data_IF_806054983902
#
_entry.id   IF_806054983902
#
_cell.length_a   1.000
_cell.length_b   1.000
_cell.length_c   1.000
_cell.angle_alpha   90.00
_cell.angle_beta   90.00
_cell.angle_gamma   90.00
#
_symmetry.space_group_name_H-M   'P 1'
#
loop_
_entity.id
_entity.type
_entity.pdbx_description
1 polymer ?
#
# COMPACT_ATOMS: atom_id res chain seq x y z
N UNK A 1 -4.84 -22.18 23.20
CA UNK A 1 -3.75 -21.85 24.20
C UNK A 1 -2.47 -21.13 23.84
N UNK A 2 -2.22 -20.28 23.81
CA UNK A 2 -1.11 -19.54 24.09
C UNK A 2 -0.47 -17.91 24.42
N UNK A 3 -0.42 -18.12 25.88
CA UNK A 3 -0.35 -16.28 26.35
C UNK A 3 0.90 -16.61 27.02
N UNK A 4 1.92 -16.82 26.54
CA UNK A 4 3.28 -16.74 26.67
C UNK A 4 3.78 -15.53 26.88
N UNK A 5 3.64 -14.55 28.55
CA UNK A 5 3.81 -13.47 28.79
C UNK A 5 5.67 -13.51 28.85
N UNK A 6 5.52 -12.51 26.66
CA UNK A 6 6.92 -12.25 26.43
C UNK A 6 7.41 -10.72 27.23
N UNK A 7 8.99 -11.28 27.52
CA UNK A 7 9.89 -10.80 28.01
C UNK A 7 9.60 -8.82 27.53
N UNK A 8 9.35 -7.91 28.22
CA UNK A 8 9.15 -6.66 27.80
C UNK A 8 9.75 -5.93 26.68
N UNK A 9 9.63 -6.14 25.79
CA UNK A 9 9.99 -5.91 24.15
C UNK A 9 10.52 -4.53 24.20
N UNK A 10 11.50 -4.31 23.93
CA UNK A 10 11.72 -2.24 24.26
C UNK A 10 11.23 -1.43 23.29
N UNK A 11 10.60 -0.51 23.80
CA UNK A 11 9.65 0.53 23.24
C UNK A 11 10.43 1.13 21.99
N UNK A 12 11.62 1.34 22.01
CA UNK A 12 12.25 1.77 20.90
C UNK A 12 12.09 0.37 19.77
N UNK A 13 12.46 -0.68 20.09
CA UNK A 13 12.47 -1.77 19.32
C UNK A 13 11.13 -2.23 18.12
N UNK A 14 10.07 -1.52 19.29
CA UNK A 14 8.51 -2.33 18.88
C UNK A 14 8.03 -0.95 17.98
N UNK A 15 8.50 0.09 18.00
CA UNK A 15 8.40 1.70 17.00
C UNK A 15 9.36 1.53 15.54
N UNK A 16 10.33 0.83 15.84
CA UNK A 16 11.66 0.79 14.83
C UNK A 16 11.05 -0.29 14.14
N UNK A 17 10.28 -1.37 14.37
CA UNK A 17 9.91 -2.62 14.10
C UNK A 17 8.25 -2.27 12.90
N UNK A 18 7.49 -0.92 13.43
CA UNK A 18 6.30 -0.67 13.20
C UNK A 18 6.99 0.77 11.94
N UNK A 19 8.05 1.24 11.66
CA UNK A 19 8.56 1.72 10.65
C UNK A 19 9.29 1.43 9.77
N UNK A 20 9.51 -0.02 9.86
CA UNK A 20 10.56 -0.83 9.16
C UNK A 20 8.93 -1.36 8.36
N UNK A 21 8.17 -2.12 9.10
CA UNK A 21 6.69 -2.92 8.63
C UNK A 21 5.86 -1.97 7.71
N UNK A 22 5.96 -0.71 7.92
CA UNK A 22 5.38 0.81 7.12
C UNK A 22 6.05 0.50 6.02
N UNK A 23 7.36 0.87 6.17
CA UNK A 23 8.02 1.11 4.92
C UNK A 23 8.13 -0.41 3.57
N UNK A 24 7.98 -1.46 4.45
CA UNK A 24 8.17 -2.61 3.67
C UNK A 24 6.36 -3.08 3.11
N UNK A 25 5.59 -2.55 3.39
CA UNK A 25 4.69 -2.50 2.99
C UNK A 25 3.82 -1.86 2.02
N UNK A 26 4.35 -0.41 2.28
CA UNK A 26 4.51 0.59 1.29
C UNK A 26 5.62 0.57 -0.06
N UNK A 27 6.21 0.04 -0.07
CA UNK A 27 7.31 0.20 -0.55
C UNK A 27 7.50 1.01 -2.10
N UNK A 28 6.74 -0.24 -3.00
CA UNK A 28 6.49 0.64 -4.11
C UNK A 28 5.59 1.73 -4.09
N UNK A 29 5.21 2.13 -3.05
CA UNK A 29 3.72 3.31 -3.25
C UNK A 29 5.32 4.36 -2.51
N UNK A 30 5.70 4.13 -1.73
CA UNK A 30 7.01 5.29 -0.97
C UNK A 30 7.84 5.47 -2.57
N UNK A 31 8.43 4.82 -3.16
CA UNK A 31 9.15 4.31 -4.45
C UNK A 31 8.72 5.35 -5.86
N UNK A 32 7.48 5.23 -5.35
CA UNK A 32 6.28 6.27 -6.26
C UNK A 32 6.49 7.76 -5.85
N UNK A 33 6.36 7.86 -4.82
CA UNK A 33 5.92 9.21 -3.92
C UNK A 33 7.87 10.00 -4.13
N UNK A 34 8.81 9.32 -4.25
CA UNK A 34 10.23 9.57 -4.69
C UNK A 34 10.06 10.13 -5.94
N UNK A 35 9.82 9.49 -6.88
CA UNK A 35 9.61 9.72 -8.04
C UNK A 35 8.66 10.72 -8.27
N UNK A 36 7.47 10.99 -7.80
CA UNK A 36 6.87 11.95 -8.21
C UNK A 36 7.12 12.73 -7.78
N UNK A 37 8.08 13.19 -6.33
CA UNK A 37 8.22 14.42 -5.77
C UNK A 37 9.23 15.00 -6.63
N UNK A 38 10.23 14.43 -7.17
CA UNK A 38 11.32 14.84 -7.95
C UNK A 38 10.57 15.43 -9.31
N UNK A 39 9.83 14.73 -9.87
CA UNK A 39 8.90 14.97 -11.12
C UNK A 39 8.35 15.93 -11.04
N UNK A 40 7.60 16.61 -9.60
CA UNK A 40 7.34 17.89 -8.98
C UNK A 40 7.91 18.67 -8.98
N UNK A 41 9.48 18.57 -8.88
CA UNK A 41 10.08 19.45 -8.25
C UNK A 41 10.76 20.11 -9.45
N UNK A 42 11.06 19.05 -11.05
CA UNK A 42 11.15 19.40 -11.98
C UNK A 42 10.58 20.28 -12.94
N UNK A 43 8.82 19.77 -12.69
CA UNK A 43 8.01 21.08 -13.68
C UNK A 43 7.85 21.88 -13.25
N UNK A 44 7.80 21.87 -11.42
CA UNK A 44 7.68 23.18 -10.95
C UNK A 44 8.44 24.53 -11.29
N UNK A 45 10.21 24.11 -11.53
CA UNK A 45 11.28 24.56 -11.91
C UNK A 45 10.88 24.71 -13.17
N UNK A 46 10.42 24.32 -13.87
CA UNK A 46 9.89 24.59 -15.58
C UNK A 46 9.39 25.73 -15.56
N UNK A 47 7.78 25.41 -14.61
CA UNK A 47 6.80 26.21 -14.87
C UNK A 47 7.67 27.74 -14.33
N UNK A 48 7.77 28.19 -13.51
CA UNK A 48 8.77 29.45 -12.75
C UNK A 48 9.51 30.02 -14.13
N UNK A 49 9.88 29.20 -14.73
CA UNK A 49 10.61 30.00 -15.78
C UNK A 49 10.00 30.16 -17.27
N UNK A 50 8.84 29.53 -17.28
CA UNK A 50 8.37 29.51 -18.46
C UNK A 50 7.30 30.80 -19.04
N UNK A 51 7.45 31.06 -19.85
CA UNK A 51 6.65 32.31 -20.84
C UNK A 51 5.10 31.88 -20.80
N UNK A 52 4.32 32.89 -20.77
CA UNK A 52 2.62 32.58 -20.92
C UNK A 52 1.86 31.52 -21.77
N UNK A 53 2.63 31.72 -23.09
CA UNK A 53 1.90 30.18 -23.84
C UNK A 53 2.42 29.22 -23.39
N UNK A 54 3.34 28.84 -22.80
CA UNK A 54 3.67 27.45 -22.29
C UNK A 54 3.16 26.74 -21.13
N UNK A 55 2.90 27.95 -20.37
CA UNK A 55 2.34 27.39 -18.71
C UNK A 55 0.86 26.42 -18.65
N UNK A 56 0.57 26.28 -19.51
CA UNK A 56 -0.31 25.26 -19.54
C UNK A 56 0.22 23.40 -18.89
N UNK A 57 1.22 23.46 -20.15
CA UNK A 57 2.24 22.48 -20.37
C UNK A 57 3.20 21.76 -19.21
N UNK A 58 3.11 22.85 -18.30
CA UNK A 58 4.02 22.88 -17.17
C UNK A 58 2.99 22.84 -15.90
N UNK A 59 1.77 23.02 -15.75
CA UNK A 59 0.70 23.54 -14.99
C UNK A 59 0.14 22.20 -14.47
N UNK A 60 0.18 21.65 -15.61
CA UNK A 60 -1.27 20.26 -15.65
C UNK A 60 -0.10 18.78 -15.16
N UNK A 61 1.18 18.91 -15.57
CA UNK A 61 2.17 17.68 -14.57
C UNK A 61 2.73 18.37 -13.36
N UNK A 62 2.52 19.50 -12.81
CA UNK A 62 3.17 20.19 -11.51
C UNK A 62 2.24 19.54 -11.22
N UNK A 63 0.60 20.02 -11.27
CA UNK A 63 -0.29 19.35 -10.14
C UNK A 63 -0.97 17.99 -10.10
N UNK A 64 -0.30 17.37 -11.39
CA UNK A 64 -0.65 15.98 -11.23
C UNK A 64 0.30 14.80 -10.22
N UNK A 65 1.83 15.96 -10.73
CA UNK A 65 2.89 14.78 -9.70
C UNK A 65 2.65 15.39 -8.59
N UNK A 66 2.06 17.12 -7.85
CA UNK A 66 2.12 17.02 -6.82
C UNK A 66 0.92 16.33 -6.10
N UNK A 67 -0.21 15.94 -6.86
CA UNK A 67 -1.51 15.19 -6.27
C UNK A 67 -1.00 13.70 -6.19
N UNK A 68 -0.22 13.14 -6.78
CA UNK A 68 0.60 11.65 -6.83
C UNK A 68 1.40 11.62 -5.21
N UNK A 69 2.49 12.68 -4.87
CA UNK A 69 2.71 12.74 -3.64
C UNK A 69 1.74 12.17 -2.67
N UNK A 70 1.09 13.10 -2.53
CA UNK A 70 0.00 13.03 -1.47
C UNK A 70 -1.12 11.67 -1.48
N UNK A 71 -1.46 11.41 -2.49
CA UNK A 71 -2.43 9.98 -2.73
C UNK A 71 -1.29 9.10 -2.66
N UNK A 72 -0.05 8.95 -3.00
CA UNK A 72 0.44 7.56 -2.94
C UNK A 72 1.03 7.58 -1.17
N UNK A 73 1.35 8.47 -0.58
CA UNK A 73 1.24 8.15 0.61
C UNK A 73 -0.05 7.78 1.68
N UNK A 74 -1.26 8.77 1.19
CA UNK A 74 -2.64 7.99 1.84
C UNK A 74 -2.52 6.60 1.58
N UNK A 75 -2.16 6.02 -0.01
CA UNK A 75 -2.28 4.55 -0.26
C UNK A 75 -1.60 3.99 0.79
N UNK A 76 -0.14 4.05 0.65
CA UNK A 76 0.56 3.56 1.71
C UNK A 76 0.78 3.74 3.26
N UNK A 77 -0.82 4.34 4.06
CA UNK A 77 -1.26 4.38 4.92
C UNK A 77 -2.08 3.57 5.06
N UNK A 78 -2.91 3.20 4.18
CA UNK A 78 -4.12 1.86 3.62
C UNK A 78 -3.46 1.26 3.84
N UNK A 79 -2.40 0.40 2.90
CA UNK A 79 -2.07 -0.82 2.54
C UNK A 79 -1.45 -1.21 4.01
N UNK A 80 -0.59 -0.46 5.03
CA UNK A 80 -0.54 -0.31 5.87
C UNK A 80 -1.42 -0.97 6.76
N UNK A 81 -2.81 -0.54 6.76
CA UNK A 81 -3.66 -0.60 7.63
C UNK A 81 -4.06 -2.63 7.25
N UNK A 82 -4.37 -2.88 6.00
CA UNK A 82 -4.30 -4.10 5.03
C UNK A 82 -3.46 -5.10 5.74
N UNK A 83 -1.79 -4.42 5.83
CA UNK A 83 -1.09 -5.50 6.40
C UNK A 83 -1.12 -5.41 7.79
N UNK A 84 -1.66 -4.81 8.47
CA UNK A 84 -1.89 -5.25 10.25
C UNK A 84 -2.75 -5.92 10.14
N UNK A 85 -4.14 -5.72 9.40
CA UNK A 85 -5.39 -6.88 9.85
C UNK A 85 -4.72 -7.82 9.36
N UNK A 86 -4.14 -7.97 7.98
CA UNK A 86 -4.20 -9.50 7.20
C UNK A 86 -3.06 -9.70 8.77
N UNK A 87 -1.84 -9.45 8.87
CA UNK A 87 -1.10 -10.22 9.72
C UNK A 87 -1.75 -10.96 11.07
N UNK A 88 -2.93 -9.75 11.72
CA UNK A 88 -3.54 -10.38 12.60
C UNK A 88 -4.30 -11.62 11.92
N UNK A 89 -5.05 -11.76 11.18
CA UNK A 89 -5.76 -12.62 10.81
C UNK A 89 -5.13 -14.08 10.52
N UNK A 90 -4.04 -13.98 9.68
CA UNK A 90 -2.98 -15.12 9.49
C UNK A 90 -2.37 -15.91 10.46
N UNK A 91 -1.88 -14.70 12.37
CA UNK A 91 -1.86 -15.08 13.21
C UNK A 91 -2.93 -16.05 14.01
N UNK A 92 -4.46 -15.75 13.96
CA UNK A 92 -5.41 -16.43 14.42
C UNK A 92 -5.94 -17.25 13.51
N UNK A 93 -5.80 -17.38 12.39
CA UNK A 93 -6.48 -18.66 11.70
C UNK A 93 -5.11 -19.54 10.69
N UNK A 94 -3.96 -19.15 11.23
CA UNK A 94 -3.46 -20.24 9.93
C UNK A 94 -3.49 -18.94 9.01
N UNK A 95 -2.97 -20.09 7.81
CA UNK A 95 -3.39 -19.34 6.31
C UNK A 95 -4.48 -20.15 5.71
N UNK A 96 -5.45 -19.05 5.42
CA UNK A 96 -7.01 -19.46 4.53
C UNK A 96 -7.01 -18.42 3.35
N UNK A 97 -6.95 -19.49 2.63
CA UNK A 97 -7.13 -18.02 1.15
C UNK A 97 -8.39 -17.13 1.13
N UNK A 98 -9.47 -17.77 1.95
CA UNK A 98 -10.61 -17.07 1.92
C UNK A 98 -9.82 -16.04 2.66
N UNK A 99 -9.81 -15.35 3.24
CA UNK A 99 -9.41 -14.43 4.27
C UNK A 99 -8.52 -13.40 3.62
N UNK A 100 -7.49 -13.94 2.56
CA UNK A 100 -6.83 -13.05 1.58
C UNK A 100 -7.36 -12.44 0.32
N UNK A 101 -8.61 -13.06 0.00
CA UNK A 101 -9.10 -12.71 -1.35
C UNK A 101 -9.77 -10.76 -1.45
N UNK A 102 -10.07 -10.31 -0.19
CA UNK A 102 -10.53 -9.04 0.16
C UNK A 102 -9.21 -8.38 -0.17
N UNK A 103 -7.86 -8.51 0.02
CA UNK A 103 -6.74 -7.90 -0.33
C UNK A 103 -6.21 -8.13 -1.23
N UNK A 104 -6.39 -8.48 -2.63
CA UNK A 104 -6.03 -9.00 -3.71
C UNK A 104 -6.02 -8.13 -4.83
N UNK A 105 -6.79 -7.52 -4.58
CA UNK A 105 -7.26 -6.37 -5.94
C UNK A 105 -6.81 -5.63 -6.95
N UNK A 106 -5.54 -4.99 -6.04
CA UNK A 106 -4.23 -4.05 -6.57
C UNK A 106 -2.98 -4.95 -6.11
N UNK A 107 -1.53 -4.49 -7.13
CA UNK A 107 -0.75 -5.24 -6.42
C UNK A 107 -0.46 -4.02 -5.50
N UNK A 108 -0.11 -2.87 -5.00
CA UNK A 108 -0.30 -2.87 -3.70
C UNK A 108 -0.35 -3.45 -2.22
N UNK A 109 -2.16 -3.50 -2.45
CA UNK A 109 -3.07 -4.68 -1.62
C UNK A 109 -1.98 -6.44 -1.30
N UNK A 110 -1.68 -6.67 -2.34
CA UNK A 110 -0.88 -7.99 -2.92
C UNK A 110 0.57 -7.89 -2.11
N UNK A 111 0.79 -6.92 -2.46
CA UNK A 111 2.32 -6.59 -1.28
C UNK A 111 2.28 -6.62 0.07
N UNK A 112 1.12 -5.27 0.56
CA UNK A 112 0.79 -5.43 1.74
C UNK A 112 0.43 -6.53 2.78
N UNK A 113 -0.25 -7.40 1.31
CA UNK A 113 -0.30 -9.51 2.05
C UNK A 113 0.39 -10.09 2.34
N UNK A 114 1.21 -9.97 1.12
CA UNK A 114 3.02 -10.89 1.55
C UNK A 114 3.66 -10.56 2.10
N UNK A 115 3.66 -8.94 2.66
CA UNK A 115 4.86 -8.84 3.89
C UNK A 115 4.33 -8.98 4.96
N UNK A 116 2.89 -9.07 5.14
CA UNK A 116 2.00 -9.72 6.44
C UNK A 116 2.44 -11.30 6.69
N UNK A 117 2.12 -12.27 5.33
CA UNK A 117 2.16 -13.52 5.63
C UNK A 117 4.05 -13.77 5.28
N UNK A 118 5.09 -13.01 5.10
CA UNK A 118 6.34 -13.39 5.37
C UNK A 118 6.55 -13.11 6.82
N UNK A 119 6.21 -12.39 7.50
CA UNK A 119 6.66 -12.77 8.98
C UNK A 119 6.08 -13.46 9.66
N UNK A 120 5.20 -14.37 9.04
CA UNK A 120 4.31 -15.79 10.07
C UNK A 120 4.85 -17.13 9.19
N UNK A 121 5.32 -17.15 8.09
CA UNK A 121 5.91 -18.19 7.34
C UNK A 121 5.08 -18.47 6.15
N UNK A 122 3.96 -17.37 5.86
CA UNK A 122 2.69 -18.10 4.88
C UNK A 122 2.86 -17.49 3.52
N UNK A 123 4.42 -17.03 3.45
CA UNK A 123 4.49 -16.48 2.32
C UNK A 123 4.57 -16.75 0.79
N UNK A 124 4.83 -18.23 0.75
CA UNK A 124 5.01 -19.43 -0.03
C UNK A 124 3.14 -19.64 -0.53
N UNK A 125 2.52 -19.86 0.31
CA UNK A 125 0.69 -19.76 0.29
C UNK A 125 0.41 -19.11 -0.17
N UNK A 126 0.55 -17.81 -0.02
CA UNK A 126 -0.12 -16.46 -0.39
C UNK A 126 0.41 -16.19 -1.97
N UNK A 127 1.58 -16.05 -2.48
CA UNK A 127 2.27 -16.46 -3.77
C UNK A 127 1.69 -17.47 -4.25
N UNK A 128 1.25 -18.47 -4.13
CA UNK A 128 0.52 -19.89 -4.89
C UNK A 128 -0.74 -19.37 -4.59
N UNK A 129 -1.17 -18.69 -4.24
CA UNK A 129 -3.49 -18.09 -4.19
C UNK A 129 -2.85 -17.44 -4.71
N UNK A 130 -2.21 -16.42 -5.04
CA UNK A 130 -2.28 -15.08 -5.71
C UNK A 130 -2.08 -15.28 -7.12
N UNK A 131 -1.12 -16.29 -7.52
CA UNK A 131 -0.54 -17.05 -8.66
C UNK A 131 -2.07 -17.51 -9.65
N UNK A 132 -2.85 -18.51 -8.22
CA UNK A 132 -3.95 -18.99 -8.75
C UNK A 132 -5.36 -18.19 -8.81
N UNK A 133 -5.10 -17.17 -8.47
CA UNK A 133 -6.03 -15.98 -8.98
C UNK A 133 -5.90 -15.59 -10.56
N UNK A 134 -4.72 -16.00 -11.10
CA UNK A 134 -4.09 -15.21 -12.43
C UNK A 134 -3.56 -14.00 -12.15
N UNK A 135 -3.00 -13.57 -10.70
CA UNK A 135 -2.38 -12.47 -10.81
C UNK A 135 -0.77 -12.71 -11.39
N UNK A 136 -0.16 -11.80 -12.08
CA UNK A 136 1.43 -11.59 -12.30
C UNK A 136 2.01 -10.80 -12.00
N UNK A 137 3.35 -10.22 -11.74
CA UNK A 137 4.24 -9.07 -11.06
C UNK A 137 4.11 -8.28 -12.04
N UNK A 138 3.67 -8.18 -13.77
CA UNK A 138 3.05 -7.17 -14.51
C UNK A 138 1.98 -6.60 -14.52
N UNK A 139 0.72 -7.47 -13.67
CA UNK A 139 -0.54 -6.73 -13.12
C UNK A 139 -0.64 -5.84 -12.07
N UNK A 140 -0.71 -4.44 -12.68
CA UNK A 140 -0.22 -3.57 -11.89
C UNK A 140 -1.41 -2.78 -11.63
N UNK A 141 -2.40 -2.17 -12.56
CA UNK A 141 -3.57 -1.85 -12.50
C UNK A 141 -4.53 -2.69 -11.88
N UNK A 142 -5.01 -1.98 -10.94
CA UNK A 142 -6.58 -3.35 -10.57
C UNK A 142 -7.46 -3.45 -11.59
N UNK A 143 -7.64 -4.68 -11.62
CA UNK A 143 -8.62 -5.43 -12.34
C UNK A 143 -9.89 -4.62 -12.46
N UNK A 144 -10.48 -4.12 -11.21
CA UNK A 144 -11.70 -3.69 -11.44
C UNK A 144 -11.68 -2.33 -12.38
N UNK A 145 -10.40 -1.19 -12.38
CA UNK A 145 -10.39 -0.44 -12.94
C UNK A 145 -10.41 -0.53 -14.59
N UNK A 146 -9.60 -1.60 -15.15
CA UNK A 146 -9.57 -1.99 -16.21
C UNK A 146 -10.83 -2.50 -16.40
N UNK A 147 -11.93 -3.10 -15.82
CA UNK A 147 -13.27 -3.59 -16.40
C UNK A 147 -14.19 -2.43 -16.57
N UNK A 148 -13.78 -1.05 -15.72
CA UNK A 148 -14.73 0.24 -15.36
C UNK A 148 -13.71 1.15 -14.74
N UNK A 149 -13.48 1.88 -15.86
CA UNK A 149 -12.28 2.68 -15.52
C UNK A 149 -13.00 4.14 -14.95
N UNK A 150 -14.62 4.21 -14.69
CA UNK A 150 -15.21 5.12 -14.12
C UNK A 150 -15.28 4.98 -12.49
N UNK A 151 -14.77 4.15 -12.35
CA UNK A 151 -14.54 3.94 -10.63
C UNK A 151 -13.68 4.67 -10.08
N UNK A 152 -12.64 5.36 -10.48
CA UNK A 152 -11.82 6.00 -10.32
C UNK A 152 -12.50 6.80 -9.54
N UNK A 153 -13.18 7.68 -10.04
CA UNK A 153 -13.83 8.85 -9.41
C UNK A 153 -14.95 8.70 -8.61
N UNK A 154 -14.93 7.58 -8.35
CA UNK A 154 -16.70 7.07 -7.35
C UNK A 154 -15.63 6.99 -5.87
N UNK A 155 -16.90 7.81 -4.97
CA UNK A 155 -16.40 7.84 -3.73
C UNK A 155 -16.17 6.75 -2.83
N UNK A 156 -16.70 5.70 -3.27
CA UNK A 156 -16.44 4.22 -2.41
C UNK A 156 -14.99 3.73 -3.14
N UNK A 157 -14.63 3.99 -4.39
CA UNK A 157 -13.23 3.88 -4.32
C UNK A 157 -11.99 4.49 -3.31
N UNK A 158 -12.14 6.01 -3.85
CA UNK A 158 -11.52 6.36 -2.59
C UNK A 158 -11.16 6.26 -1.25
N UNK A 159 -12.78 5.38 -0.59
CA UNK A 159 -13.13 5.39 0.79
C UNK A 159 -11.55 3.97 0.87
N UNK A 160 -11.84 3.42 -0.05
CA UNK A 160 -11.46 1.68 0.05
C UNK A 160 -9.92 1.89 -0.39
N UNK A 161 -9.08 2.84 -1.14
CA UNK A 161 -8.04 2.79 -1.22
C UNK A 161 -6.86 3.77 -0.22
N UNK A 162 -7.51 5.09 -0.34
CA UNK A 162 -7.11 6.53 0.19
C UNK A 162 -6.90 6.34 1.41
N UNK A 163 -8.28 5.91 2.04
CA UNK A 163 -9.42 6.24 3.59
C UNK A 163 -9.59 5.16 4.24
N UNK A 164 -8.47 4.19 4.04
CA UNK A 164 -8.95 2.78 4.84
C UNK A 164 -9.01 2.85 6.40
N UNK A 165 -9.94 2.44 7.12
CA UNK A 165 -9.97 3.04 8.32
C UNK A 165 -8.77 2.68 9.36
N UNK A 166 -8.60 2.96 10.59
CA UNK A 166 -7.30 2.54 11.51
C UNK A 166 -7.88 1.76 12.35
N UNK A 167 -6.60 0.28 11.74
CA UNK A 167 -6.76 -0.99 12.03
C UNK A 167 -5.98 -1.41 13.74
N UNK A 168 -6.24 -1.07 14.56
CA UNK A 168 -5.55 -1.39 16.03
C UNK A 168 -4.58 -2.68 15.46
N UNK A 169 -3.47 -2.93 15.82
CA UNK A 169 -2.91 -4.54 15.53
C UNK A 169 -2.59 -5.07 16.98
N UNK A 170 -3.69 -6.06 17.21
CA UNK A 170 -3.98 -6.81 18.29
C UNK A 170 -2.47 -7.69 18.27
N UNK A 171 -2.19 -8.46 17.33
CA UNK A 171 -0.87 -9.30 17.49
C UNK A 171 0.35 -8.38 16.60
N UNK A 172 1.15 -7.39 17.32
CA UNK A 172 1.82 -6.76 15.91
C UNK A 172 3.87 -7.40 16.46
N UNK A 173 3.50 -8.05 17.55
CA UNK A 173 4.88 -8.64 18.31
C UNK A 173 4.53 -9.77 18.91
N UNK A 174 3.45 -10.34 18.18
CA UNK A 174 3.18 -11.91 18.72
C UNK A 174 3.82 -13.14 18.41
#
# INVERSE_FOLDING_TARGET
>A
MFKQEQPGVPISYVLFRKILSFLNAGRMLHLFCLISLFLTSVFLKRLLQAEHWYWSWHILPTLLFATLVVTTQLDAYSRYQNYKQVKDLLYLHGFRALLLGPFSHSRCQRDAVWEAAKQLSYAEQTQKYFKKLGYRWYHILPTPILKKPGLLLTKGYWATTFFVHYYPSKYFHW
#
